data_IF_626483902164
#
_entry.id   IF_626483902164
#
_cell.length_a   1.000
_cell.length_b   1.000
_cell.length_c   1.000
_cell.angle_alpha   90.00
_cell.angle_beta   90.00
_cell.angle_gamma   90.00
#
_symmetry.space_group_name_H-M   'P 1'
#
loop_
_entity.id
_entity.type
_entity.pdbx_description
1 polymer ?
#
# COMPACT_ATOMS: atom_id res chain seq x y z
N UNK A 1 12.80 18.95 -48.95
CA UNK A 1 13.40 18.22 -48.47
C UNK A 1 13.65 18.19 -46.82
N UNK A 2 14.39 19.44 -46.36
CA UNK A 2 14.55 19.43 -44.95
C UNK A 2 13.03 19.02 -43.96
N UNK A 3 12.11 20.18 -44.65
CA UNK A 3 10.67 20.40 -43.90
C UNK A 3 10.22 18.87 -43.36
N UNK A 4 10.31 17.76 -44.27
CA UNK A 4 9.82 16.46 -44.00
C UNK A 4 10.68 15.89 -43.00
N UNK A 5 11.65 16.51 -42.99
CA UNK A 5 12.72 15.99 -41.66
C UNK A 5 12.04 16.19 -39.79
N UNK A 6 11.91 17.45 -40.27
CA UNK A 6 11.22 18.40 -39.02
C UNK A 6 9.77 17.94 -38.52
N UNK A 7 9.05 17.73 -40.05
CA UNK A 7 7.44 17.51 -39.69
C UNK A 7 7.66 15.69 -38.86
N UNK A 8 8.52 15.08 -39.62
CA UNK A 8 8.84 13.34 -38.54
C UNK A 8 9.00 13.94 -37.42
N UNK A 9 10.20 14.54 -36.75
CA UNK A 9 10.89 14.36 -36.04
C UNK A 9 9.57 15.02 -34.52
N UNK A 10 8.58 16.34 -34.75
CA UNK A 10 7.56 16.36 -33.94
C UNK A 10 6.64 15.46 -34.01
N UNK A 11 6.51 14.46 -35.35
CA UNK A 11 5.50 13.72 -34.66
C UNK A 11 5.94 12.41 -33.92
N UNK A 12 6.87 12.33 -33.96
CA UNK A 12 7.53 11.00 -33.12
C UNK A 12 7.66 11.85 -31.62
N UNK A 13 7.81 12.86 -31.04
CA UNK A 13 7.38 13.58 -29.73
C UNK A 13 6.68 13.68 -29.48
N UNK A 14 5.42 14.16 -30.37
CA UNK A 14 3.89 13.50 -30.30
C UNK A 14 3.79 12.17 -29.69
N UNK A 15 3.88 11.27 -30.02
CA UNK A 15 4.03 9.94 -29.65
C UNK A 15 4.44 9.92 -28.48
N UNK A 16 5.72 9.80 -27.97
CA UNK A 16 6.22 9.89 -26.83
C UNK A 16 5.55 10.39 -26.07
N UNK A 17 4.92 11.56 -25.92
CA UNK A 17 4.05 12.48 -24.60
C UNK A 17 2.56 11.49 -24.59
N UNK A 18 1.94 10.69 -25.67
CA UNK A 18 0.75 10.06 -25.37
C UNK A 18 1.22 8.75 -24.74
N UNK A 19 2.29 8.10 -24.63
CA UNK A 19 2.53 6.92 -23.93
C UNK A 19 3.29 6.85 -22.55
N UNK A 20 2.92 8.83 -22.33
CA UNK A 20 3.43 8.97 -20.40
C UNK A 20 1.86 9.12 -19.67
N UNK A 21 0.68 9.10 -20.68
CA UNK A 21 -0.89 9.47 -19.74
C UNK A 21 -1.69 8.52 -19.38
N UNK A 22 -0.60 6.83 -19.79
CA UNK A 22 -1.95 5.94 -19.36
C UNK A 22 -2.08 5.25 -18.31
N UNK A 23 -1.82 5.52 -16.76
CA UNK A 23 -1.40 4.81 -15.75
C UNK A 23 -2.35 5.66 -14.14
N UNK A 24 -3.53 5.97 -15.04
CA UNK A 24 -4.09 7.11 -13.89
C UNK A 24 -5.03 6.84 -12.66
N UNK A 25 -5.70 5.45 -13.63
CA UNK A 25 -7.09 5.34 -12.88
C UNK A 25 -6.67 4.29 -11.67
N UNK A 26 -6.02 3.65 -11.17
CA UNK A 26 -6.11 3.14 -9.86
C UNK A 26 -4.67 3.00 -9.23
N UNK A 27 -4.37 4.32 -8.56
CA UNK A 27 -3.03 4.15 -8.30
C UNK A 27 -2.71 3.84 -6.60
N UNK A 28 -1.29 3.16 -6.53
CA UNK A 28 -1.43 2.50 -5.85
C UNK A 28 -0.54 3.89 -4.21
N UNK A 29 -1.04 3.43 -2.98
CA UNK A 29 -1.40 4.28 -1.92
C UNK A 29 -0.18 4.01 -1.22
N UNK A 30 1.19 3.85 -0.88
CA UNK A 30 2.47 3.63 -0.66
C UNK A 30 2.63 4.14 1.19
N UNK A 31 2.92 3.38 1.72
CA UNK A 31 3.30 4.03 3.18
C UNK A 31 1.64 4.58 3.76
N UNK A 32 0.55 3.99 3.57
CA UNK A 32 -0.82 4.55 5.08
C UNK A 32 0.12 3.95 6.06
N UNK A 33 0.05 4.67 7.10
CA UNK A 33 0.56 4.37 8.02
C UNK A 33 -0.64 3.97 9.13
N UNK A 34 -0.31 2.51 9.94
CA UNK A 34 -0.99 2.10 11.25
C UNK A 34 -0.37 1.84 12.09
N UNK A 35 -1.74 1.23 12.99
CA UNK A 35 -1.34 0.47 14.40
C UNK A 35 -1.70 -0.70 14.49
N UNK A 36 -0.99 -1.84 14.85
CA UNK A 36 -2.08 -3.14 14.88
C UNK A 36 -2.24 -3.52 16.35
N UNK A 37 -3.84 -3.04 16.60
CA UNK A 37 -4.65 -3.06 18.23
C UNK A 37 -5.02 -4.97 18.32
N UNK A 38 -5.45 -5.81 17.09
CA UNK A 38 -5.39 -6.94 17.75
C UNK A 38 -4.64 -7.83 16.47
N UNK A 39 -4.29 -9.28 17.15
CA UNK A 39 -4.45 -10.29 16.46
C UNK A 39 -5.14 -11.99 16.23
N UNK A 40 -5.56 -12.15 15.08
CA UNK A 40 -6.51 -13.34 15.22
C UNK A 40 -5.46 -14.26 14.31
N UNK A 41 -4.53 -14.98 14.93
CA UNK A 41 -3.94 -16.36 14.15
C UNK A 41 -4.98 -17.53 13.73
N UNK A 42 -5.78 -17.57 13.84
CA UNK A 42 -6.63 -19.05 13.55
C UNK A 42 -6.83 -18.12 12.14
N UNK A 43 -7.00 -17.24 11.45
CA UNK A 43 -7.83 -16.56 10.58
C UNK A 43 -6.99 -15.64 9.79
N UNK A 44 -5.79 -15.63 10.84
CA UNK A 44 -4.63 -14.54 9.89
C UNK A 44 -4.76 -13.32 9.34
N UNK A 45 -5.50 -12.70 10.45
CA UNK A 45 -6.14 -11.50 10.27
C UNK A 45 -5.83 -10.56 11.01
N UNK A 46 -5.72 -9.23 11.00
CA UNK A 46 -4.99 -8.15 12.09
C UNK A 46 -6.21 -6.82 11.99
N UNK A 47 -6.37 -6.31 13.31
CA UNK A 47 -7.08 -5.45 13.05
C UNK A 47 -6.68 -3.98 13.67
N UNK A 48 -6.24 -2.78 12.85
CA UNK A 48 -5.26 -1.82 12.74
C UNK A 48 -6.33 -0.30 12.98
N UNK A 49 -5.51 0.27 13.86
CA UNK A 49 -5.56 1.88 13.62
C UNK A 49 -5.26 2.67 12.96
N UNK A 50 -5.38 3.39 12.05
CA UNK A 50 -4.33 4.47 11.23
C UNK A 50 -4.11 5.59 12.44
N UNK A 51 -2.80 5.63 11.91
CA UNK A 51 -1.85 6.21 12.58
C UNK A 51 -2.49 8.02 13.00
N UNK A 52 -3.25 8.24 12.04
CA UNK A 52 -3.73 9.59 11.97
C UNK A 52 -5.01 9.86 12.35
N UNK A 53 -5.01 10.48 13.25
CA UNK A 53 -6.34 10.76 13.93
C UNK A 53 -7.97 10.85 12.84
N UNK A 54 -7.20 11.44 11.48
CA UNK A 54 -8.71 11.40 10.63
C UNK A 54 -8.36 10.59 9.61
N UNK A 55 -7.41 9.60 9.68
CA UNK A 55 -6.92 8.62 8.56
C UNK A 55 -7.77 7.92 7.71
N UNK A 56 -7.63 7.56 6.72
CA UNK A 56 -8.45 6.96 5.63
C UNK A 56 -9.09 5.23 6.16
N UNK A 57 -7.79 5.00 7.20
CA UNK A 57 -8.31 3.33 7.79
C UNK A 57 -9.22 3.55 9.18
N UNK A 58 -9.48 4.15 9.46
CA UNK A 58 -10.15 4.93 10.63
C UNK A 58 -9.55 4.13 11.78
N UNK A 59 -10.21 3.41 13.07
CA UNK A 59 -9.91 3.00 14.48
C UNK A 59 -9.82 1.38 14.48
N UNK A 60 -10.47 1.09 13.24
CA UNK A 60 -10.89 -0.18 13.35
C UNK A 60 -11.35 -1.05 11.83
N UNK A 61 -9.69 -1.35 11.47
CA UNK A 61 -9.73 -1.86 9.77
C UNK A 61 -9.34 -2.90 9.93
N UNK A 62 -10.29 -4.27 9.42
CA UNK A 62 -9.64 -5.60 9.01
C UNK A 62 -8.44 -5.91 8.38
N UNK A 63 -7.52 -6.46 8.34
CA UNK A 63 -6.87 -6.73 7.18
C UNK A 63 -6.31 -8.41 7.26
N UNK A 64 -6.88 -8.74 6.17
CA UNK A 64 -6.69 -10.32 5.62
C UNK A 64 -4.92 -10.37 5.40
N UNK A 65 -4.73 -10.86 6.08
CA UNK A 65 -2.98 -11.44 6.26
C UNK A 65 -2.54 -12.22 5.57
N UNK A 66 -3.61 -13.71 5.30
CA UNK A 66 -3.05 -14.97 4.79
C UNK A 66 -2.38 -15.02 3.55
N UNK A 67 -2.57 -14.26 2.63
CA UNK A 67 -2.08 -14.04 1.30
C UNK A 67 -1.24 -12.88 0.94
N UNK A 68 -0.87 -11.77 1.41
CA UNK A 68 -0.34 -10.68 1.15
C UNK A 68 1.61 -10.74 1.66
N UNK A 69 1.92 -10.42 0.72
CA UNK A 69 3.50 -10.14 0.81
C UNK A 69 3.23 -9.15 2.16
N UNK A 70 4.72 -9.65 2.88
CA UNK A 70 5.01 -9.40 4.62
C UNK A 70 6.68 -8.68 4.39
N UNK A 71 6.77 -7.59 4.80
CA UNK A 71 8.53 -7.34 4.57
C UNK A 71 8.52 -6.77 5.62
N UNK A 72 10.27 -6.44 6.39
CA UNK A 72 10.91 -5.51 6.85
C UNK A 72 12.22 -4.93 6.71
N UNK A 73 11.71 -3.31 6.83
CA UNK A 73 13.52 -3.10 6.63
C UNK A 73 13.87 -2.53 7.50
N UNK A 74 15.12 -3.20 7.81
CA UNK A 74 16.07 -2.71 8.62
C UNK A 74 16.71 -0.99 8.72
N UNK A 75 16.23 0.04 9.34
CA UNK A 75 16.31 1.17 8.81
C UNK A 75 18.17 1.24 9.25
N UNK A 76 18.69 0.81 10.11
CA UNK A 76 20.59 0.66 10.23
C UNK A 76 21.17 0.78 8.93
N UNK A 77 20.99 -0.83 8.96
CA UNK A 77 21.43 -1.91 7.56
C UNK A 77 20.68 -1.37 6.44
N UNK A 78 19.55 -1.39 6.37
CA UNK A 78 18.63 -0.95 4.78
C UNK A 78 18.36 -1.80 3.88
N UNK A 79 18.39 -2.77 5.14
CA UNK A 79 18.31 -4.21 4.68
C UNK A 79 16.70 -4.60 4.23
N UNK A 80 16.68 -5.27 3.34
CA UNK A 80 14.81 -5.95 3.12
C UNK A 80 14.47 -6.96 3.15
N UNK A 81 13.84 -7.32 4.24
CA UNK A 81 13.87 -9.09 4.30
C UNK A 81 12.51 -9.80 4.52
N UNK A 82 11.82 -10.71 3.79
CA UNK A 82 10.44 -11.00 3.84
C UNK A 82 10.20 -11.70 5.60
N UNK A 83 8.77 -11.05 5.76
CA UNK A 83 8.76 -11.41 7.58
C UNK A 83 7.51 -12.66 7.54
N UNK A 84 7.19 -13.17 8.35
CA UNK A 84 5.70 -13.73 8.17
C UNK A 84 4.84 -13.57 9.17
N UNK A 85 3.18 -13.88 9.17
CA UNK A 85 2.43 -13.03 9.80
C UNK A 85 2.72 -13.42 11.12
N UNK A 86 3.38 -14.62 11.85
CA UNK A 86 3.72 -14.65 13.31
C UNK A 86 4.88 -13.60 13.93
N UNK A 87 5.38 -13.19 13.00
CA UNK A 87 6.18 -12.29 13.27
C UNK A 87 5.65 -10.52 13.73
N UNK A 88 4.11 -10.62 13.45
CA UNK A 88 3.71 -9.24 13.90
C UNK A 88 3.38 -9.69 15.21
N UNK A 89 2.98 -8.01 15.85
CA UNK A 89 2.77 -8.34 17.25
C UNK A 89 1.77 -6.86 17.51
N UNK A 90 0.93 -7.05 18.39
CA UNK A 90 0.10 -6.26 18.93
C UNK A 90 0.99 -4.61 19.02
N UNK A 91 0.69 -3.47 18.90
CA UNK A 91 1.32 -2.42 18.97
C UNK A 91 2.11 -1.97 17.86
N UNK A 92 2.65 -3.24 17.31
CA UNK A 92 3.76 -3.20 15.73
C UNK A 92 2.81 -1.76 14.55
N UNK A 93 3.96 -0.54 14.68
CA UNK A 93 3.80 0.35 13.56
C UNK A 93 4.04 -0.54 11.98
N UNK A 94 2.93 -0.10 11.33
CA UNK A 94 2.90 -1.25 10.23
C UNK A 94 2.82 0.00 8.88
N UNK A 95 3.34 -0.20 7.70
CA UNK A 95 2.77 0.54 6.63
C UNK A 95 2.39 -0.40 5.67
N UNK A 96 1.35 -0.05 4.85
CA UNK A 96 0.36 -0.45 3.60
C UNK A 96 0.65 0.45 3.02
N UNK A 97 0.41 -0.77 1.83
CA UNK A 97 0.16 -0.11 -0.03
C UNK A 97 -1.19 -0.72 -0.53
N UNK A 98 -1.82 0.32 -0.29
CA UNK A 98 -3.20 -0.35 -0.44
C UNK A 98 -3.75 0.44 -1.83
N UNK A 99 -4.57 -0.08 -2.86
CA UNK A 99 -4.75 0.92 -4.36
C UNK A 99 -5.83 1.60 -3.94
N UNK A 100 -5.84 2.70 -5.02
CA UNK A 100 -7.15 4.05 -4.14
C UNK A 100 -8.82 3.51 -4.22
N UNK A 101 -9.17 2.43 -5.14
CA UNK A 101 -10.20 2.07 -5.65
C UNK A 101 -10.87 1.32 -3.99
N UNK A 102 -9.42 0.65 -3.54
CA UNK A 102 -9.87 0.11 -2.25
C UNK A 102 -9.85 0.67 -0.84
N UNK A 103 -9.67 2.15 -0.72
CA UNK A 103 -9.43 3.53 0.25
C UNK A 103 -10.92 3.84 -0.46
N UNK A 104 -11.07 4.24 -1.50
CA UNK A 104 -12.84 4.71 -1.89
C UNK A 104 -14.16 4.03 -1.28
N UNK A 105 -13.68 2.53 -1.35
CA UNK A 105 -14.66 1.84 -1.23
C UNK A 105 -14.44 1.34 0.51
N UNK A 106 -13.77 1.72 1.06
CA UNK A 106 -13.90 1.32 2.45
C UNK A 106 -14.92 2.20 3.04
N UNK A 107 -13.92 3.58 2.81
CA UNK A 107 -14.90 4.95 3.23
C UNK A 107 -16.17 4.83 3.39
N UNK A 108 -16.71 4.77 1.94
CA UNK A 108 -17.72 4.74 1.48
C UNK A 108 -18.81 3.29 1.64
N UNK A 109 -18.31 2.76 2.44
CA UNK A 109 -19.16 1.04 3.32
C UNK A 109 -19.75 1.85 4.78
N UNK A 110 -21.05 1.85 4.63
CA UNK A 110 -21.73 1.98 6.08
C UNK A 110 -21.90 0.85 6.49
N UNK A 111 -20.92 -0.33 6.43
CA UNK A 111 -21.19 -1.53 7.24
C UNK A 111 -20.04 -1.79 8.24
N UNK A 112 -20.41 -2.59 9.16
CA UNK A 112 -20.20 -3.19 10.48
C UNK A 112 -18.79 -3.91 10.32
N UNK A 113 -18.62 -4.48 8.66
CA UNK A 113 -17.28 -4.99 8.35
C UNK A 113 -16.61 -4.28 7.86
N UNK A 114 -15.21 -3.72 8.48
CA UNK A 114 -14.11 -2.45 7.99
C UNK A 114 -13.09 -3.34 7.45
N UNK A 115 -13.48 -4.15 6.51
CA UNK A 115 -12.08 -4.84 5.74
C UNK A 115 -11.47 -4.37 4.28
N UNK A 116 -10.35 -4.02 4.69
CA UNK A 116 -10.17 -3.63 3.47
C UNK A 116 -8.84 -4.32 2.77
N UNK A 117 -8.76 -4.54 1.45
CA UNK A 117 -7.69 -5.61 0.85
C UNK A 117 -6.20 -4.41 0.59
N UNK A 118 -5.20 -5.23 1.02
CA UNK A 118 -3.82 -4.75 0.82
C UNK A 118 -2.76 -5.10 0.22
N UNK A 119 -2.49 -4.46 -0.64
CA UNK A 119 -1.21 -5.12 -1.13
C UNK A 119 -0.02 -5.74 -0.83
N UNK A 120 0.61 -5.18 0.09
CA UNK A 120 2.23 -5.45 0.81
C UNK A 120 2.08 -4.34 1.93
N UNK A 121 2.71 -5.15 3.14
CA UNK A 121 2.56 -4.86 4.55
C UNK A 121 4.11 -4.72 5.05
N UNK A 122 4.79 -3.38 5.21
CA UNK A 122 5.89 -3.38 6.08
C UNK A 122 6.01 -2.79 7.26
N UNK A 123 6.61 -3.78 7.79
CA UNK A 123 6.67 -3.67 9.87
C UNK A 123 7.52 -2.50 9.64
N UNK A 124 7.16 -1.29 10.43
CA UNK A 124 7.81 -0.15 10.53
C UNK A 124 8.51 -0.58 12.11
N UNK A 125 8.10 -1.26 12.62
CA UNK A 125 8.38 -1.61 14.23
C UNK A 125 10.08 -2.14 13.88
N UNK A 126 10.86 -1.24 14.47
CA UNK A 126 12.48 -2.08 14.57
C UNK A 126 12.72 -3.03 15.58
N UNK A 127 12.76 -3.93 15.45
CA UNK A 127 13.15 -5.39 16.39
C UNK A 127 13.29 -6.31 16.15
N UNK A 128 13.21 -6.62 14.73
CA UNK A 128 14.08 -7.90 13.78
C UNK A 128 15.41 -7.62 13.57
N UNK A 129 16.36 -8.49 13.71
CA UNK A 129 17.64 -8.51 13.35
C UNK A 129 18.26 -9.65 12.69
#
# INVERSE_FOLDING_TARGET
MKKIGIVLCLFIFVFSLSACSSSKDNPLHLGVNAVITEIDVANKTITVKDSAEEGVLGENCLIDCSSIPMIYCDYDTQQVVSISFKDLQVKDEILLSIRSSEIENFQNKDNEESTIKVEQLQLGTQRIK
#
